data_IF_389236584088
#
_entry.id   IF_389236584088
#
_cell.length_a   1.000
_cell.length_b   1.000
_cell.length_c   1.000
_cell.angle_alpha   90.00
_cell.angle_beta   90.00
_cell.angle_gamma   90.00
#
_symmetry.space_group_name_H-M   'P 1'
#
loop_
_entity.id
_entity.type
_entity.pdbx_description
1 polymer ?
#
# COMPACT_ATOMS: atom_id res chain seq x y z
N UNK A 1 26.51 -11.05 7.64
CA UNK A 1 27.11 -10.48 7.09
C UNK A 1 26.25 -10.23 5.84
N UNK A 2 25.88 -10.75 5.30
CA UNK A 2 24.91 -10.21 3.83
C UNK A 2 23.58 -9.95 4.24
N UNK A 3 23.05 -10.30 5.69
CA UNK A 3 21.74 -10.10 6.04
C UNK A 3 21.95 -8.42 6.74
N UNK A 4 22.77 -8.14 7.26
CA UNK A 4 23.42 -7.29 8.66
C UNK A 4 23.81 -6.32 7.90
N UNK A 5 24.50 -6.61 6.57
CA UNK A 5 24.99 -5.15 6.07
C UNK A 5 25.01 -4.89 4.53
N UNK A 6 25.19 -3.84 3.81
CA UNK A 6 24.11 -3.66 2.98
C UNK A 6 25.86 -3.36 1.57
N UNK A 7 26.27 -4.63 1.69
CA UNK A 7 27.65 -4.34 1.00
C UNK A 7 27.90 -4.86 -0.59
N UNK A 8 26.88 -5.92 -0.83
CA UNK A 8 26.66 -6.92 -2.29
C UNK A 8 25.27 -5.73 -2.69
N UNK A 9 25.48 -5.84 -3.84
CA UNK A 9 24.14 -5.48 -4.89
C UNK A 9 23.02 -6.51 -4.09
N UNK A 10 21.41 -6.21 -4.00
CA UNK A 10 20.49 -7.15 -3.63
C UNK A 10 20.56 -8.40 -4.90
N UNK A 11 20.40 -9.36 -4.28
CA UNK A 11 20.01 -10.64 -5.26
C UNK A 11 18.79 -10.52 -6.41
N UNK A 12 17.96 -9.26 -5.65
CA UNK A 12 17.14 -9.04 -6.73
C UNK A 12 16.39 -7.69 -6.78
N UNK A 13 15.95 -7.67 -8.63
CA UNK A 13 15.36 -6.05 -8.79
C UNK A 13 14.53 -6.04 -9.18
N UNK A 14 13.40 -5.13 -9.31
CA UNK A 14 12.75 -5.20 -9.97
C UNK A 14 12.63 -5.06 -11.87
N UNK A 15 11.97 -5.85 -12.32
CA UNK A 15 12.11 -5.71 -13.77
C UNK A 15 12.03 -4.13 -14.26
N UNK A 16 12.70 -3.54 -15.18
CA UNK A 16 12.43 -2.02 -15.22
C UNK A 16 11.58 -2.42 -16.44
N UNK A 17 11.82 -3.18 -17.47
CA UNK A 17 11.35 -3.50 -18.40
C UNK A 17 10.18 -4.08 -18.76
N UNK A 18 9.76 -4.62 -17.68
CA UNK A 18 8.62 -5.81 -17.45
C UNK A 18 7.10 -4.54 -17.92
N UNK A 19 6.40 -4.74 -18.86
CA UNK A 19 5.32 -4.03 -18.86
C UNK A 19 3.51 -5.13 -18.52
N UNK A 20 3.17 -4.25 -18.40
CA UNK A 20 1.45 -4.97 -17.84
C UNK A 20 0.83 -5.28 -19.82
N UNK A 21 0.50 -6.37 -18.65
CA UNK A 21 0.03 -7.15 -19.86
C UNK A 21 -1.24 -6.78 -20.74
N UNK A 22 -1.58 -6.37 -22.20
CA UNK A 22 -3.12 -5.87 -22.71
C UNK A 22 -4.38 -6.56 -22.04
N UNK A 23 -4.18 -7.78 -21.37
CA UNK A 23 -5.02 -8.93 -21.10
C UNK A 23 -4.98 -8.85 -19.68
N UNK A 24 -4.55 -7.82 -18.45
CA UNK A 24 -4.33 -7.63 -17.19
C UNK A 24 -5.96 -6.76 -16.95
N UNK A 25 -6.94 -7.53 -17.00
CA UNK A 25 -7.52 -6.74 -15.91
C UNK A 25 -7.34 -6.53 -14.17
N UNK A 26 -7.30 -4.92 -13.91
CA UNK A 26 -7.25 -4.59 -12.36
C UNK A 26 -8.98 -4.12 -12.21
N UNK A 27 -9.58 -4.31 -12.92
CA UNK A 27 -10.80 -4.10 -12.29
C UNK A 27 -11.48 -4.78 -11.54
N UNK A 28 -11.57 -4.67 -10.38
CA UNK A 28 -11.97 -6.02 -9.51
C UNK A 28 -13.83 -5.70 -9.58
N UNK A 29 -14.62 -4.61 -10.16
CA UNK A 29 -16.07 -4.50 -10.63
C UNK A 29 -16.17 -4.44 -12.16
N UNK A 30 -16.64 -4.89 -12.89
CA UNK A 30 -17.11 -4.42 -14.64
C UNK A 30 -19.24 -3.97 -13.77
N UNK A 31 -19.36 -2.95 -14.69
CA UNK A 31 -20.76 -3.10 -15.25
C UNK A 31 -21.39 -4.56 -15.62
N UNK A 32 -22.63 -4.95 -15.00
CA UNK A 32 -23.61 -6.07 -15.51
C UNK A 32 -24.06 -6.03 -16.89
N UNK A 33 -23.43 -6.70 -17.75
CA UNK A 33 -23.93 -6.83 -19.09
C UNK A 33 -25.43 -6.55 -18.77
N UNK A 34 -25.78 -8.12 -18.45
CA UNK A 34 -27.58 -8.13 -18.41
C UNK A 34 -28.35 -7.05 -17.03
N UNK A 35 -27.92 -6.06 -16.59
CA UNK A 35 -28.40 -4.97 -16.32
C UNK A 35 -28.65 -3.82 -17.36
N UNK A 36 -30.06 -4.08 -17.87
CA UNK A 36 -30.41 -3.21 -18.70
C UNK A 36 -31.09 -2.18 -18.22
N UNK A 37 -31.50 -0.73 -18.34
CA UNK A 37 -31.99 -0.33 -17.79
C UNK A 37 -33.60 -0.01 -18.45
N UNK A 38 -34.68 -0.30 -17.46
CA UNK A 38 -36.21 -0.53 -17.99
C UNK A 38 -36.48 0.31 -18.70
N UNK A 39 -37.24 0.36 -19.32
CA UNK A 39 -37.90 1.02 -20.07
C UNK A 39 -38.99 1.85 -20.08
N UNK A 40 -38.69 3.01 -20.05
CA UNK A 40 -39.89 4.37 -19.79
C UNK A 40 -38.84 4.71 -18.30
N UNK A 41 -37.84 3.99 -17.56
CA UNK A 41 -37.24 4.76 -16.25
C UNK A 41 -36.89 6.23 -16.51
N UNK A 42 -36.50 6.20 -17.73
CA UNK A 42 -35.94 7.79 -18.11
C UNK A 42 -37.45 9.43 -18.11
N UNK A 43 -38.03 8.18 -18.38
CA UNK A 43 -39.69 8.84 -18.54
C UNK A 43 -40.37 9.39 -17.26
N UNK A 44 -39.64 8.65 -16.08
CA UNK A 44 -40.25 8.90 -14.85
C UNK A 44 -40.39 10.21 -14.08
N UNK A 45 -40.79 11.62 -13.82
CA UNK A 45 -41.00 12.94 -13.70
C UNK A 45 -40.37 13.01 -12.39
N UNK A 46 -39.02 13.66 -11.90
CA UNK A 46 -38.69 14.05 -10.91
C UNK A 46 -39.75 14.50 -9.75
N UNK A 47 -40.83 15.76 -9.84
CA UNK A 47 -41.92 15.69 -9.48
C UNK A 47 -43.33 15.22 -9.98
N UNK A 48 -44.05 15.14 -8.89
CA UNK A 48 -45.62 14.70 -9.70
C UNK A 48 -46.63 16.02 -9.19
N UNK A 49 -47.72 16.71 -9.57
CA UNK A 49 -48.78 17.49 -8.62
C UNK A 49 -49.32 16.48 -7.43
N UNK A 50 -49.46 17.38 -6.65
CA UNK A 50 -49.70 17.02 -5.32
C UNK A 50 -51.34 16.12 -5.25
N UNK A 51 -51.41 14.96 -5.20
CA UNK A 51 -52.75 14.28 -5.26
C UNK A 51 -53.74 14.73 -4.58
N UNK A 52 -53.13 15.25 -3.39
CA UNK A 52 -54.24 15.67 -2.12
C UNK A 52 -54.51 16.52 -1.95
N UNK A 53 -53.72 17.93 -3.10
CA UNK A 53 -53.90 19.18 -3.25
C UNK A 53 -55.58 19.52 -3.79
N UNK A 54 -56.27 20.15 -3.47
CA UNK A 54 -58.00 20.55 -3.75
C UNK A 54 -57.44 22.20 -4.02
N UNK A 55 -57.94 22.75 -5.23
CA UNK A 55 -58.15 23.65 -5.34
C UNK A 55 -58.98 24.43 -4.21
N UNK A 56 -58.10 26.05 -3.45
CA UNK A 56 -58.79 26.73 -2.36
C UNK A 56 -60.60 26.65 -3.15
N UNK A 57 -61.46 26.98 -1.82
CA UNK A 57 -62.55 27.23 -1.92
C UNK A 57 -63.12 28.85 -2.56
N UNK A 58 -61.86 29.97 -2.52
CA UNK A 58 -61.92 31.37 -2.86
C UNK A 58 -61.39 31.21 -3.75
N UNK A 59 -60.65 30.57 -4.72
CA UNK A 59 -60.15 30.79 -6.13
C UNK A 59 -60.45 31.17 -7.36
N UNK A 60 -60.09 32.26 -8.07
CA UNK A 60 -61.29 32.73 -8.81
C UNK A 60 -60.16 32.43 -10.63
N UNK A 61 -60.98 31.68 -11.37
CA UNK A 61 -59.93 31.15 -12.55
C UNK A 61 -59.60 32.59 -13.26
N UNK A 62 -60.90 33.71 -13.40
CA UNK A 62 -60.64 34.59 -14.16
C UNK A 62 -59.91 35.63 -13.82
N UNK A 63 -60.01 35.83 -12.56
CA UNK A 63 -58.72 36.23 -11.93
C UNK A 63 -56.84 36.21 -11.28
N UNK A 64 -57.16 35.37 -11.26
CA UNK A 64 -55.82 33.95 -10.78
C UNK A 64 -55.44 32.91 -11.47
N UNK A 65 -56.50 33.21 -12.71
CA UNK A 65 -56.00 32.03 -14.03
C UNK A 65 -56.44 30.60 -13.07
N UNK A 66 -55.52 29.48 -14.38
CA UNK A 66 -56.26 28.20 -13.98
C UNK A 66 -55.26 27.37 -13.15
N UNK A 67 -55.77 27.15 -11.93
CA UNK A 67 -55.47 26.46 -10.84
C UNK A 67 -54.33 25.08 -11.54
N UNK A 68 -53.29 25.10 -10.39
CA UNK A 68 -52.43 23.86 -10.74
C UNK A 68 -51.63 23.56 -9.18
N UNK A 69 -52.13 22.23 -9.51
CA UNK A 69 -51.72 22.09 -8.13
C UNK A 69 -50.09 21.56 -7.65
N UNK A 70 -49.68 22.35 -6.71
CA UNK A 70 -48.35 22.15 -5.91
C UNK A 70 -47.53 20.80 -6.75
N UNK A 71 -46.55 21.09 -7.17
CA UNK A 71 -45.77 19.93 -7.16
C UNK A 71 -44.68 19.59 -6.15
N UNK A 72 -44.66 18.39 -6.24
CA UNK A 72 -44.03 17.26 -4.62
C UNK A 72 -43.81 16.02 -5.27
N UNK A 73 -41.82 15.78 -4.64
CA UNK A 73 -41.29 14.33 -5.33
C UNK A 73 -42.00 13.58 -5.54
N UNK A 74 -41.87 12.76 -6.55
CA UNK A 74 -42.38 11.65 -6.68
C UNK A 74 -41.61 10.58 -6.44
N UNK A 75 -42.59 9.77 -5.78
CA UNK A 75 -42.03 8.08 -5.03
C UNK A 75 -41.32 7.68 -5.73
N UNK A 76 -42.04 7.29 -6.76
CA UNK A 76 -41.26 6.44 -7.86
C UNK A 76 -39.92 6.67 -8.41
N UNK A 77 -39.67 8.31 -8.72
CA UNK A 77 -38.67 8.65 -9.10
C UNK A 77 -36.98 8.01 -8.38
N UNK A 78 -36.29 7.50 -8.96
CA UNK A 78 -34.85 6.69 -8.27
C UNK A 78 -34.01 7.41 -8.49
N UNK A 79 -33.66 8.78 -9.17
CA UNK A 79 -32.84 9.27 -9.91
C UNK A 79 -32.06 8.65 -10.87
N UNK A 80 -31.16 8.99 -11.67
CA UNK A 80 -30.59 8.69 -12.66
C UNK A 80 -30.20 7.07 -12.48
N UNK A 81 -30.22 6.29 -14.07
CA UNK A 81 -30.12 5.18 -13.68
C UNK A 81 -28.50 4.95 -13.47
N UNK A 82 -28.07 4.21 -12.97
CA UNK A 82 -26.80 3.81 -13.09
C UNK A 82 -26.72 1.73 -13.03
N UNK A 83 -25.81 1.26 -13.62
CA UNK A 83 -25.77 0.02 -13.99
C UNK A 83 -25.45 -0.65 -12.80
N UNK A 84 -25.69 -2.09 -12.49
CA UNK A 84 -24.96 -2.70 -10.93
C UNK A 84 -23.57 -3.19 -12.00
N UNK A 85 -23.10 -2.94 -10.51
CA UNK A 85 -21.54 -3.27 -10.53
C UNK A 85 -21.50 -4.74 -9.89
N UNK A 86 -21.21 -5.74 -10.84
CA UNK A 86 -20.60 -6.93 -10.58
C UNK A 86 -19.10 -7.10 -10.57
N UNK A 87 -18.79 -8.03 -9.64
CA UNK A 87 -17.17 -8.60 -9.42
C UNK A 87 -16.26 -9.34 -11.06
N UNK A 88 -16.13 -9.11 -11.32
CA UNK A 88 -14.86 -9.37 -12.64
C UNK A 88 -14.92 -10.51 -12.57
N UNK A 89 -15.06 -11.33 -13.35
CA UNK A 89 -14.55 -12.64 -13.64
C UNK A 89 -13.15 -13.03 -14.07
N UNK A 90 -12.65 -11.94 -14.95
CA UNK A 90 -11.79 -12.16 -15.01
C UNK A 90 -10.24 -11.39 -14.53
N UNK A 91 -10.53 -10.55 -13.40
CA UNK A 91 -9.71 -9.64 -12.60
C UNK A 91 -8.64 -10.66 -11.96
N UNK A 92 -7.28 -10.15 -12.34
CA UNK A 92 -6.40 -10.28 -12.02
C UNK A 92 -5.25 -9.59 -10.92
N UNK A 93 -5.96 -8.89 -10.07
CA UNK A 93 -5.34 -7.98 -9.09
C UNK A 93 -4.97 -6.56 -9.84
N UNK A 94 -4.07 -6.09 -8.75
CA UNK A 94 -3.86 -4.88 -9.42
C UNK A 94 -1.83 -5.08 -9.79
N UNK A 95 -1.75 -4.99 -10.98
CA UNK A 95 -0.33 -5.97 -11.57
C UNK A 95 0.75 -5.20 -10.80
N UNK A 96 1.77 -5.78 -10.78
CA UNK A 96 2.91 -5.47 -9.95
C UNK A 96 4.25 -6.08 -11.16
N UNK A 97 5.21 -4.92 -11.15
CA UNK A 97 6.57 -5.09 -11.54
C UNK A 97 7.20 -6.43 -11.16
N UNK A 98 7.33 -7.75 -11.79
CA UNK A 98 8.17 -8.56 -11.51
C UNK A 98 9.49 -8.22 -10.60
N UNK A 99 9.69 -9.20 -9.77
CA UNK A 99 11.24 -9.47 -9.41
C UNK A 99 12.07 -10.05 -9.93
N UNK A 100 13.57 -10.06 -11.01
CA UNK A 100 14.26 -10.65 -11.50
C UNK A 100 15.65 -10.95 -10.42
N UNK A 101 16.35 -11.95 -11.29
CA UNK A 101 17.69 -11.71 -10.31
C UNK A 101 18.15 -10.81 -10.60
N UNK A 102 19.03 -10.10 -9.80
CA UNK A 102 19.87 -9.30 -10.26
C UNK A 102 21.32 -9.40 -11.03
N UNK A 103 21.40 -9.30 -12.09
CA UNK A 103 22.39 -9.62 -12.98
C UNK A 103 23.84 -9.15 -12.59
N UNK A 104 24.29 -8.00 -11.72
CA UNK A 104 25.27 -7.06 -10.86
C UNK A 104 24.77 -8.03 -10.05
N UNK A 105 24.80 -8.87 -9.10
CA UNK A 105 24.51 -9.83 -7.87
C UNK A 105 25.73 -10.66 -8.25
N UNK A 106 26.92 -10.59 -7.55
CA UNK A 106 27.87 -12.17 -7.26
C UNK A 106 27.82 -11.98 -6.16
N UNK A 107 27.23 -13.51 -5.66
CA UNK A 107 28.01 -14.40 -4.48
C UNK A 107 29.56 -14.22 -3.96
N UNK A 108 30.24 -13.70 -3.00
CA UNK A 108 31.79 -13.17 -2.60
C UNK A 108 31.83 -14.10 -1.56
N UNK A 109 31.73 -15.33 -0.99
CA UNK A 109 32.38 -16.24 0.24
C UNK A 109 33.13 -15.72 0.95
N UNK A 110 34.31 -15.27 0.13
CA UNK A 110 35.54 -14.15 0.84
C UNK A 110 35.33 -12.78 2.12
N UNK A 111 33.95 -12.33 1.51
CA UNK A 111 33.85 -10.85 1.71
C UNK A 111 34.55 -10.95 3.15
N UNK A 112 34.21 -11.72 4.09
CA UNK A 112 35.00 -11.56 5.45
C UNK A 112 36.40 -11.79 5.79
N UNK A 113 37.17 -12.09 4.27
CA UNK A 113 39.23 -12.42 4.49
C UNK A 113 39.35 -11.14 3.92
N UNK A 114 40.03 -10.40 5.51
CA UNK A 114 40.82 -9.69 5.28
C UNK A 114 42.10 -9.69 4.73
N UNK A 115 42.91 -8.79 4.26
CA UNK A 115 44.46 -9.18 3.78
C UNK A 115 45.30 -9.17 5.62
N UNK A 116 46.34 -10.03 5.77
CA UNK A 116 46.85 -10.17 7.34
C UNK A 116 46.78 -8.85 7.79
N UNK A 117 46.63 -8.91 9.20
CA UNK A 117 46.31 -7.68 10.12
C UNK A 117 47.56 -7.47 10.80
N UNK A 118 48.49 -6.42 10.94
CA UNK A 118 49.53 -6.31 11.78
C UNK A 118 49.66 -5.56 13.09
N UNK A 119 48.28 -4.97 12.84
CA UNK A 119 48.79 -3.74 14.01
C UNK A 119 47.21 -3.59 14.62
N UNK A 120 47.04 -2.77 16.18
CA UNK A 120 46.07 -2.92 16.55
C UNK A 120 45.81 -1.17 16.64
N UNK A 121 45.13 -0.57 16.24
CA UNK A 121 45.05 0.99 16.53
C UNK A 121 44.10 1.27 17.56
N UNK A 122 43.71 2.36 18.43
CA UNK A 122 43.30 2.69 19.35
C UNK A 122 42.23 4.25 18.41
N UNK A 123 41.76 5.21 17.48
CA UNK A 123 41.55 6.28 17.26
C UNK A 123 40.21 6.28 17.58
N UNK A 124 40.15 7.50 19.01
CA UNK A 124 38.66 7.68 19.25
C UNK A 124 39.06 9.25 19.66
N UNK A 125 37.69 9.90 18.86
CA UNK A 125 37.45 11.30 19.65
C UNK A 125 36.97 11.28 20.73
N UNK A 126 37.33 12.03 22.20
CA UNK A 126 36.84 11.90 23.73
C UNK A 126 36.30 13.11 23.71
N UNK A 127 35.04 13.90 24.29
CA UNK A 127 34.84 15.04 24.73
C UNK A 127 35.43 15.25 26.31
N UNK A 128 35.30 14.62 27.03
CA UNK A 128 35.39 13.86 28.75
C UNK A 128 36.25 12.58 28.62
N UNK A 129 37.50 13.10 29.10
CA UNK A 129 38.72 11.60 29.40
C UNK A 129 38.01 10.83 30.82
N UNK A 130 38.77 9.22 30.80
CA UNK A 130 38.10 8.51 31.52
C UNK A 130 37.92 7.43 31.24
N UNK A 131 37.73 7.27 29.76
CA UNK A 131 37.87 5.72 29.30
C UNK A 131 39.30 5.12 29.44
N UNK A 132 38.84 4.02 29.92
CA UNK A 132 39.70 2.65 30.34
C UNK A 132 40.09 1.86 28.66
N UNK A 133 41.20 1.40 28.05
CA UNK A 133 41.47 0.23 27.46
C UNK A 133 42.00 -0.91 28.46
N UNK A 134 41.39 -2.16 28.53
CA UNK A 134 42.97 -3.13 28.82
C UNK A 134 42.15 -4.40 28.36
N UNK A 135 42.61 -5.40 28.09
CA UNK A 135 42.62 -6.65 27.78
C UNK A 135 42.08 -7.08 26.51
N UNK A 136 42.80 -6.50 25.86
CA UNK A 136 42.64 -6.62 24.54
C UNK A 136 43.43 -7.97 23.86
N UNK A 137 42.35 -8.85 23.36
CA UNK A 137 42.53 -10.20 23.16
C UNK A 137 42.62 -10.12 21.06
N UNK A 138 43.16 -10.75 20.70
CA UNK A 138 42.79 -10.92 19.01
C UNK A 138 43.29 -12.68 19.06
N UNK A 139 42.44 -13.47 18.81
CA UNK A 139 42.63 -14.40 18.09
C UNK A 139 41.55 -15.12 17.33
N UNK A 140 41.77 -16.54 16.79
CA UNK A 140 40.75 -16.94 15.54
C UNK A 140 40.02 -18.15 16.57
N UNK A 141 39.96 -18.68 17.74
CA UNK A 141 39.75 -19.46 18.55
C UNK A 141 38.49 -18.80 19.21
N UNK A 142 37.13 -18.59 18.79
CA UNK A 142 35.92 -18.57 19.71
C UNK A 142 36.44 -19.12 21.38
N UNK A 143 36.50 -20.39 21.42
CA UNK A 143 36.44 -21.12 22.81
C UNK A 143 37.34 -20.28 24.04
N UNK A 144 38.54 -19.81 23.62
CA UNK A 144 39.57 -19.89 23.83
C UNK A 144 39.07 -18.37 24.24
N UNK A 145 38.60 -17.38 23.03
CA UNK A 145 38.24 -16.04 23.35
C UNK A 145 37.21 -15.93 24.84
N UNK A 146 36.31 -17.21 25.00
CA UNK A 146 35.06 -16.97 26.05
C UNK A 146 35.80 -17.35 26.91
N UNK A 147 36.50 -18.23 26.81
CA UNK A 147 37.56 -18.56 28.77
C UNK A 147 37.96 -17.48 29.15
N UNK A 148 39.00 -16.77 28.10
CA UNK A 148 39.84 -15.81 28.45
C UNK A 148 38.40 -14.27 28.97
N UNK A 149 37.94 -14.02 28.44
CA UNK A 149 36.33 -13.17 29.24
C UNK A 149 36.15 -13.36 30.01
N UNK A 150 35.57 -15.13 30.58
CA UNK A 150 34.84 -15.45 32.01
C UNK A 150 36.49 -15.11 33.31
N UNK A 151 37.11 -15.92 32.85
CA UNK A 151 38.62 -15.49 33.46
C UNK A 151 38.79 -13.82 34.06
N UNK A 152 38.86 -13.11 32.90
CA UNK A 152 39.08 -11.27 33.33
C UNK A 152 37.68 -10.89 33.35
N UNK A 153 36.53 -11.01 32.85
CA UNK A 153 35.75 -10.01 33.08
C UNK A 153 34.47 -10.82 34.32
N UNK A 154 34.75 -11.97 34.54
CA UNK A 154 34.01 -12.15 35.66
C UNK A 154 34.78 -11.68 37.19
N UNK A 155 36.02 -12.05 37.10
CA UNK A 155 36.88 -11.30 38.26
C UNK A 155 36.87 -10.01 38.75
N UNK A 156 36.65 -9.35 37.69
CA UNK A 156 36.97 -7.78 37.69
C UNK A 156 35.14 -7.12 37.39
N UNK A 157 34.35 -7.46 37.64
CA UNK A 157 32.99 -7.06 37.67
C UNK A 157 33.09 -6.70 38.89
N UNK A 158 32.75 -5.55 39.13
CA UNK A 158 32.12 -4.47 40.69
C UNK A 158 30.87 -4.52 40.35
#
# INVERSE_FOLDING_TARGET
MYTDWDILPPRRIKDVNAKKPKDWEEKEYIDDPNDVKPEGYDSIPAEIPDPKAKEPADWDEDEDGIWRAPKIPNPAYKGPWKRKKIKNPNYKGKWKTQWIDNPEFEDDPDLYVLKPIKYVGIEVWQVKAGSVYDNILICDDPEYAKQVVQEVFDKNKE
#
